data_IF_916758277743
#
_entry.id   IF_916758277743
#
_cell.length_a   1.000
_cell.length_b   1.000
_cell.length_c   1.000
_cell.angle_alpha   90.00
_cell.angle_beta   90.00
_cell.angle_gamma   90.00
#
_symmetry.space_group_name_H-M   'P 1'
#
loop_
_entity.id
_entity.type
_entity.pdbx_description
1 polymer ?
#
# COMPACT_ATOMS: atom_id res chain seq x y z
N UNK A 1 -20.68 -15.51 3.30
CA UNK A 1 -19.62 -15.53 2.56
C UNK A 1 -19.54 -14.22 1.77
N UNK A 2 -18.85 -13.38 1.42
CA UNK A 2 -19.03 -12.19 0.63
C UNK A 2 -18.38 -12.32 -0.08
N UNK A 3 -18.06 -12.75 -1.56
CA UNK A 3 -17.19 -12.56 -2.38
C UNK A 3 -17.71 -11.68 -3.25
N UNK A 4 -16.49 -10.90 -3.81
CA UNK A 4 -15.85 -9.80 -4.23
C UNK A 4 -15.14 -10.22 -5.79
N UNK A 5 -15.42 -10.43 -6.49
CA UNK A 5 -14.82 -10.24 -7.74
C UNK A 5 -14.08 -9.29 -8.25
N UNK A 6 -12.45 -9.83 -8.29
CA UNK A 6 -11.69 -8.62 -8.63
C UNK A 6 -11.11 -8.38 -7.66
N UNK A 7 -11.24 -8.44 -6.41
CA UNK A 7 -10.41 -7.59 -5.46
C UNK A 7 -8.96 -8.29 -5.32
N UNK A 8 -7.76 -7.62 -5.23
CA UNK A 8 -6.57 -7.71 -5.13
C UNK A 8 -5.99 -7.42 -3.91
N UNK A 9 -6.11 -5.94 -3.73
CA UNK A 9 -5.14 -5.47 -2.63
C UNK A 9 -6.08 -4.41 -1.66
N UNK A 10 -5.88 -5.94 -0.90
CA UNK A 10 -7.17 -5.48 0.78
C UNK A 10 -6.88 -4.90 1.68
N UNK A 11 -7.08 -4.25 2.54
CA UNK A 11 -6.86 -3.24 3.54
C UNK A 11 -7.76 -2.69 4.35
N UNK A 12 -8.33 -3.15 5.77
CA UNK A 12 -9.02 -2.82 6.70
C UNK A 12 -8.10 -1.89 7.59
N UNK A 13 -9.54 -1.06 7.71
CA UNK A 13 -9.51 0.39 8.23
C UNK A 13 -10.47 0.33 9.33
N UNK A 14 -10.12 1.39 9.77
CA UNK A 14 -11.71 1.62 11.18
C UNK A 14 -12.92 2.23 10.51
N UNK A 15 -13.48 2.11 9.20
CA UNK A 15 -14.15 2.32 8.29
C UNK A 15 -14.77 1.27 7.90
N UNK A 16 -13.78 0.19 8.16
CA UNK A 16 -14.29 -0.89 7.12
C UNK A 16 -13.08 -1.84 6.46
N UNK A 17 -13.47 -2.84 5.22
CA UNK A 17 -12.79 -3.15 4.44
C UNK A 17 -12.52 -2.89 2.98
N UNK A 18 -11.33 -2.39 2.19
CA UNK A 18 -11.26 -1.84 1.18
C UNK A 18 -10.16 -2.48 0.29
N UNK A 19 -10.56 -2.68 -1.11
CA UNK A 19 -9.48 -2.75 -2.03
C UNK A 19 -8.99 -1.39 -2.47
N UNK A 20 -7.74 -1.95 -2.26
CA UNK A 20 -6.96 0.23 -2.47
C UNK A 20 -6.80 0.39 -4.25
N UNK A 21 -6.48 -0.99 -4.85
CA UNK A 21 -6.35 -0.86 -5.85
C UNK A 21 -7.17 -0.45 -7.15
N UNK A 22 -8.65 -0.82 -6.37
CA UNK A 22 -9.45 -0.44 -7.77
C UNK A 22 -10.03 1.09 -7.00
N UNK A 23 -9.25 1.78 -6.40
CA UNK A 23 -9.82 3.37 -6.36
C UNK A 23 -10.26 3.42 -5.08
N UNK A 24 -9.72 2.74 -3.99
CA UNK A 24 -10.46 2.50 -2.75
C UNK A 24 -11.91 1.92 -2.44
N UNK A 25 -12.33 0.92 -3.65
CA UNK A 25 -13.54 0.55 -3.55
C UNK A 25 -13.85 0.07 -2.11
N UNK A 26 -15.05 0.53 -1.08
CA UNK A 26 -15.71 -0.60 0.01
C UNK A 26 -15.90 -1.77 -0.51
N UNK A 27 -15.94 -2.38 0.86
CA UNK A 27 -16.54 -4.07 0.65
C UNK A 27 -16.95 -4.05 2.06
N UNK A 28 -18.90 -3.79 1.58
CA UNK A 28 -19.45 -4.16 2.48
C UNK A 28 -19.49 -5.75 2.90
N UNK A 29 -19.44 -5.83 4.38
CA UNK A 29 -19.57 -7.28 4.88
C UNK A 29 -21.21 -7.76 4.81
N UNK A 30 -22.35 -6.60 5.05
CA UNK A 30 -23.68 -6.96 5.25
C UNK A 30 -23.96 -6.79 3.84
N UNK A 31 -23.56 -6.59 2.77
CA UNK A 31 -24.03 -7.46 1.10
C UNK A 31 -24.44 -5.79 0.27
N UNK A 32 -24.15 -4.49 1.39
CA UNK A 32 -24.46 -3.24 0.62
C UNK A 32 -23.30 -3.07 -0.51
N UNK A 33 -24.16 -1.98 -0.98
CA UNK A 33 -23.45 -1.68 -2.56
C UNK A 33 -22.37 -0.82 -1.98
N UNK A 34 -20.93 -1.88 -3.04
CA UNK A 34 -19.49 -1.29 -3.03
C UNK A 34 -19.60 0.37 -3.31
N UNK A 35 -18.65 1.58 -3.50
CA UNK A 35 -18.72 2.36 -4.03
C UNK A 35 -17.10 2.48 -4.07
N UNK A 36 -16.19 3.00 -4.92
CA UNK A 36 -14.77 3.89 -5.13
C UNK A 36 -14.80 5.20 -4.64
N UNK A 37 -13.77 5.86 -4.44
CA UNK A 37 -13.01 6.83 -3.83
C UNK A 37 -12.66 7.48 -5.35
N UNK A 38 -11.82 7.00 -6.00
CA UNK A 38 -11.21 7.03 -7.51
C UNK A 38 -11.43 5.87 -8.23
N UNK A 39 -11.03 6.43 -9.71
CA UNK A 39 -11.01 5.71 -10.67
C UNK A 39 -9.93 4.40 -10.62
N UNK A 40 -8.91 4.20 -9.54
CA UNK A 40 -8.23 3.25 -9.36
C UNK A 40 -6.81 4.25 -9.46
N UNK A 41 -5.58 2.96 -9.58
CA UNK A 41 -4.26 3.91 -9.47
C UNK A 41 -3.36 3.32 -10.34
N UNK A 42 -3.42 1.90 -11.44
CA UNK A 42 -3.10 1.67 -12.05
C UNK A 42 -3.62 -0.10 -12.28
N UNK A 43 -2.88 -0.49 -13.14
CA UNK A 43 -3.46 -2.17 -13.15
C UNK A 43 -2.09 -3.06 -12.89
N UNK A 44 -0.83 -2.49 -12.34
CA UNK A 44 0.04 -3.22 -11.83
C UNK A 44 0.01 -3.64 -10.17
N UNK A 45 -0.83 -2.68 -9.88
CA UNK A 45 -0.63 -2.69 -8.59
C UNK A 45 -1.94 -3.51 -8.11
N UNK A 46 -1.45 -4.81 -7.42
CA UNK A 46 -1.53 -5.69 -6.58
C UNK A 46 -2.26 -6.05 -4.86
N UNK A 47 -0.70 -5.63 -4.29
CA UNK A 47 -0.92 -5.67 -3.07
C UNK A 47 -0.76 -4.08 -2.00
N UNK A 48 -1.36 -4.40 -0.77
CA UNK A 48 -1.26 -3.52 0.24
C UNK A 48 -1.00 -3.55 1.32
N UNK A 49 -0.81 -2.81 2.08
CA UNK A 49 -0.39 -2.89 3.80
C UNK A 49 -0.87 -1.48 4.25
N UNK A 50 -1.62 -1.29 5.89
CA UNK A 50 -2.27 -0.53 6.72
C UNK A 50 -0.84 -0.25 7.49
N UNK A 51 -0.60 0.84 8.17
CA UNK A 51 -0.04 1.36 8.97
C UNK A 51 -0.01 1.08 10.40
N UNK A 52 0.63 0.32 11.01
CA UNK A 52 -0.14 0.03 12.72
C UNK A 52 -0.95 1.13 13.39
N UNK A 53 -0.63 2.38 13.12
CA UNK A 53 -1.66 3.64 13.10
C UNK A 53 -2.84 4.04 12.34
N UNK A 54 -2.90 3.21 10.66
CA UNK A 54 -4.01 3.55 10.26
C UNK A 54 -3.90 4.91 9.41
N UNK A 55 -2.34 5.65 9.66
CA UNK A 55 -2.21 6.75 8.89
C UNK A 55 -1.46 6.78 7.42
N UNK A 56 -0.80 5.72 7.27
CA UNK A 56 -0.15 5.44 5.64
C UNK A 56 -0.72 4.33 5.51
N UNK A 57 -1.52 4.30 4.09
CA UNK A 57 -1.48 2.80 3.39
C UNK A 57 -0.39 2.24 2.29
N UNK A 58 0.23 1.32 2.13
CA UNK A 58 0.99 1.44 0.90
C UNK A 58 0.42 0.30 0.22
N UNK A 59 0.17 0.68 -1.26
CA UNK A 59 -0.18 0.24 -2.15
C UNK A 59 0.80 -0.19 -3.36
N UNK A 60 1.31 -1.67 -3.35
CA UNK A 60 2.77 -1.84 -4.02
C UNK A 60 1.95 -2.96 -5.62
N UNK A 61 3.11 -2.70 -6.47
CA UNK A 61 2.99 -3.95 -7.77
C UNK A 61 4.62 -4.92 -6.99
N UNK A 62 3.65 -5.54 -6.75
CA UNK A 62 3.86 -7.28 -5.71
C UNK A 62 5.45 -7.63 -6.40
N UNK A 63 4.87 -7.78 -7.91
CA UNK A 63 6.10 -8.23 -8.59
C UNK A 63 6.55 -6.88 -9.27
N UNK A 64 7.09 -6.05 -8.97
CA UNK A 64 7.18 -4.89 -10.07
C UNK A 64 8.21 -4.07 -9.15
N UNK A 65 8.42 -2.63 -9.75
CA UNK A 65 9.75 -1.42 -8.94
C UNK A 65 9.10 -0.56 -8.25
N UNK A 66 7.66 -0.45 -8.26
CA UNK A 66 7.00 0.52 -7.92
C UNK A 66 5.79 0.59 -7.23
N UNK A 67 5.71 1.62 -6.35
CA UNK A 67 4.59 1.39 -5.21
C UNK A 67 4.20 2.81 -4.58
N UNK A 68 3.19 2.87 -3.96
CA UNK A 68 2.28 4.53 -3.82
C UNK A 68 2.46 4.15 -2.39
N UNK A 69 2.40 5.53 -1.44
CA UNK A 69 2.45 5.40 -0.57
C UNK A 69 0.78 6.60 -0.16
N UNK A 70 0.01 6.18 0.25
CA UNK A 70 -1.32 6.95 0.42
C UNK A 70 -1.45 7.29 1.69
N UNK A 71 -3.16 8.57 2.52
CA UNK A 71 -3.08 8.66 2.78
C UNK A 71 -4.50 7.56 3.27
N UNK A 72 -4.97 7.55 4.38
CA UNK A 72 -6.31 6.81 4.51
C UNK A 72 -7.31 7.35 3.63
N UNK A 73 -7.17 8.46 3.38
CA UNK A 73 -8.52 9.03 2.29
C UNK A 73 -8.41 8.57 1.20
N UNK A 74 -7.32 8.03 1.05
CA UNK A 74 -6.40 7.60 -0.37
C UNK A 74 -5.68 8.46 -1.16
N UNK A 75 -5.50 9.84 -1.07
CA UNK A 75 -4.74 11.08 -1.28
C UNK A 75 -3.09 10.35 -1.64
N UNK A 76 -2.56 10.56 -2.84
CA UNK A 76 -1.43 10.05 -2.31
C UNK A 76 -0.13 11.33 -1.58
N UNK A 77 0.33 10.40 -0.88
CA UNK A 77 1.56 11.31 -0.06
C UNK A 77 2.84 11.15 -1.27
N UNK A 78 3.50 9.95 -1.83
CA UNK A 78 4.44 10.12 -2.46
C UNK A 78 4.52 8.83 -2.97
N UNK A 79 5.22 8.62 -4.11
CA UNK A 79 5.98 7.42 -4.84
C UNK A 79 6.96 6.42 -4.35
N UNK A 80 7.23 5.56 -4.18
CA UNK A 80 8.06 5.02 -3.74
C UNK A 80 8.52 3.65 -4.75
N UNK A 81 10.27 3.88 -4.82
CA UNK A 81 10.50 2.78 -5.86
C UNK A 81 11.54 2.10 -5.21
N UNK A 82 11.75 0.45 -5.99
CA UNK A 82 12.78 -0.32 -5.26
C UNK A 82 13.98 -0.42 -6.70
N UNK A 83 14.78 -0.88 -6.43
CA UNK A 83 16.35 -1.06 -7.50
C UNK A 83 15.37 -2.21 -8.62
N UNK A 84 15.43 -2.11 -9.98
CA UNK A 84 14.38 -2.47 -11.24
C UNK A 84 14.90 -3.80 -11.23
N UNK A 85 16.67 -4.03 -10.46
CA UNK A 85 17.44 -5.34 -10.96
C UNK A 85 16.73 -6.70 -9.91
N UNK A 86 16.33 -7.31 -10.95
CA UNK A 86 15.75 -8.44 -10.36
C UNK A 86 13.78 -8.16 -9.85
N UNK A 87 13.57 -7.16 -10.03
CA UNK A 87 12.21 -6.80 -9.28
C UNK A 87 10.91 -7.84 -9.51
N UNK A 88 11.03 -8.28 -10.88
CA UNK A 88 10.02 -9.23 -11.05
C UNK A 88 10.04 -10.78 -10.78
N UNK A 89 11.43 -11.29 -10.12
CA UNK A 89 12.03 -12.22 -9.48
C UNK A 89 11.46 -12.51 -7.86
N UNK A 90 10.96 -11.27 -7.43
CA UNK A 90 10.92 -11.72 -5.81
C UNK A 90 9.70 -10.60 -5.44
N UNK A 91 9.40 -10.73 -4.67
CA UNK A 91 7.88 -10.24 -4.00
C UNK A 91 8.34 -8.61 -3.41
N UNK A 92 7.97 -7.17 -3.61
CA UNK A 92 8.50 -5.88 -2.97
C UNK A 92 8.76 -6.18 -1.64
N UNK A 93 9.89 -6.04 -0.85
CA UNK A 93 9.82 -6.17 0.04
C UNK A 93 9.87 -4.65 0.67
N UNK A 94 8.37 -4.55 2.00
CA UNK A 94 7.83 -3.85 2.19
C UNK A 94 7.35 -3.88 3.51
N UNK A 95 7.28 -3.05 4.37
CA UNK A 95 6.87 -2.87 5.94
C UNK A 95 6.77 -1.59 6.35
N UNK A 96 5.41 -1.75 7.04
CA UNK A 96 4.91 -0.11 7.66
C UNK A 96 5.09 -0.76 9.10
N UNK A 97 5.49 0.37 9.91
CA UNK A 97 6.02 0.20 11.80
C UNK A 97 5.72 1.70 12.20
N UNK A 98 5.91 1.77 13.28
CA UNK A 98 5.47 2.50 14.28
C UNK A 98 7.38 2.77 15.00
N UNK A 99 7.61 4.41 14.45
CA UNK A 99 8.56 4.86 15.16
C UNK A 99 8.55 5.25 16.69
N UNK A 100 9.60 5.44 17.30
CA UNK A 100 9.28 5.99 18.69
C UNK A 100 9.00 7.56 18.94
N UNK A 101 9.21 8.23 17.86
CA UNK A 101 8.74 9.64 17.93
C UNK A 101 7.07 9.74 17.53
N UNK A 102 6.44 8.71 17.16
CA UNK A 102 4.93 8.13 16.79
C UNK A 102 4.31 8.29 15.36
N UNK A 103 5.62 8.89 14.46
CA UNK A 103 5.81 8.82 12.95
C UNK A 103 5.65 7.51 12.37
N UNK A 104 5.33 7.17 10.87
CA UNK A 104 5.13 5.29 10.27
C UNK A 104 6.56 5.44 9.78
N UNK A 105 7.00 4.85 10.25
CA UNK A 105 8.18 3.94 9.49
C UNK A 105 8.05 3.32 8.48
N UNK A 106 8.49 3.17 7.55
CA UNK A 106 8.79 2.31 6.06
C UNK A 106 10.16 1.15 5.89
N UNK A 107 10.17 0.56 6.13
CA UNK A 107 11.44 -0.69 6.03
C UNK A 107 11.05 -0.83 4.16
N UNK A 108 12.34 -0.78 2.89
CA UNK A 108 11.42 -1.24 1.77
C UNK A 108 13.57 -1.71 1.25
N UNK A 109 13.68 -1.39 -0.68
CA UNK A 109 14.59 -1.40 -0.86
C UNK A 109 14.92 -1.19 -2.25
N UNK A 110 15.27 0.55 -1.30
CA UNK A 110 14.91 2.00 -2.62
C UNK A 110 15.52 2.05 -4.29
N UNK A 111 17.51 1.67 -3.32
CA UNK A 111 18.41 1.95 -4.45
C UNK A 111 18.94 0.60 -4.50
N UNK A 112 19.29 -0.45 -3.82
CA UNK A 112 19.94 -1.22 -4.72
C UNK A 112 19.66 -2.89 -3.87
N UNK A 113 19.52 -3.77 -5.02
CA UNK A 113 19.15 -4.71 -5.14
C UNK A 113 19.87 -5.55 -3.48
N UNK A 114 18.51 -6.29 -2.80
CA UNK A 114 19.47 -6.55 -1.41
C UNK A 114 19.93 -5.96 0.09
N UNK A 115 19.45 -4.72 -0.84
CA UNK A 115 19.93 -3.34 0.64
C UNK A 115 18.16 -3.37 0.89
N UNK A 116 18.22 -3.57 2.44
CA UNK A 116 17.37 -2.70 3.40
C UNK A 116 17.28 -1.34 3.90
N UNK A 117 16.58 -0.78 3.77
CA UNK A 117 16.59 0.30 4.04
C UNK A 117 15.07 1.17 4.80
N UNK A 118 15.51 2.00 5.92
CA UNK A 118 14.41 2.71 6.80
C UNK A 118 14.42 4.31 6.53
N UNK A 119 13.32 4.63 6.59
CA UNK A 119 12.84 6.27 6.16
C UNK A 119 11.78 6.12 6.80
N UNK A 120 11.16 7.46 7.52
CA UNK A 120 9.83 8.19 7.65
C UNK A 120 8.74 8.33 6.15
N UNK A 121 7.82 7.42 6.55
CA UNK A 121 6.98 7.55 5.75
C UNK A 121 6.44 8.78 4.47
N UNK A 122 6.26 9.28 5.68
CA UNK A 122 5.97 11.05 4.70
C UNK A 122 7.18 11.28 4.30
N UNK A 123 7.98 11.60 4.53
CA UNK A 123 9.59 12.85 4.43
C UNK A 123 10.23 11.98 3.38
N UNK A 124 10.66 10.54 3.31
CA UNK A 124 11.63 10.03 3.18
C UNK A 124 12.89 10.24 3.96
N UNK A 125 12.79 10.51 5.33
CA UNK A 125 14.08 11.27 5.86
C UNK A 125 14.58 9.58 6.61
N UNK A 126 15.72 9.12 6.45
CA UNK A 126 16.16 7.84 6.57
C UNK A 126 17.02 8.40 7.81
#
# INVERSE_FOLDING_TARGET
MVAVEGAKALVWTDEGLYDVAAGWRSIPLDGSSSSSRFSGYGAEFDAATASPRGDVVALVASTGDTGLLLRPDGELIREINRSDYCADAYRYPLALYALPDGRTGLVHCPEDYNRLEVEVAVSGER
#
